data_IF_285525615775
#
_entry.id   IF_285525615775
#
_cell.length_a   1.000
_cell.length_b   1.000
_cell.length_c   1.000
_cell.angle_alpha   90.00
_cell.angle_beta   90.00
_cell.angle_gamma   90.00
#
_symmetry.space_group_name_H-M   'P 1'
#
loop_
_entity.id
_entity.type
_entity.pdbx_description
1 polymer ?
#
# COMPACT_ATOMS: atom_id res chain seq x y z
N UNK A 1 11.33 5.31 0.26
CA UNK A 1 11.96 4.81 1.50
C UNK A 1 13.35 4.65 1.72
N UNK A 2 13.72 5.20 2.60
CA UNK A 2 15.60 4.99 2.61
C UNK A 2 15.69 3.67 3.99
N UNK A 3 16.75 2.78 4.04
CA UNK A 3 16.87 1.87 4.57
C UNK A 3 17.69 2.22 5.95
N UNK A 4 17.36 2.29 7.30
CA UNK A 4 18.53 2.02 8.59
C UNK A 4 19.83 1.03 8.15
N UNK A 5 20.56 1.54 9.27
CA UNK A 5 21.87 0.49 9.02
C UNK A 5 21.86 -0.60 9.44
N UNK A 6 20.39 -1.30 10.20
CA UNK A 6 20.14 -1.90 11.05
C UNK A 6 19.78 -3.05 10.20
N UNK A 7 18.69 -2.51 9.31
CA UNK A 7 17.66 -3.04 8.28
C UNK A 7 18.80 -3.45 7.18
N UNK A 8 19.63 -3.02 6.29
CA UNK A 8 20.75 -3.48 5.48
C UNK A 8 21.67 -4.65 6.61
N UNK A 9 21.79 -4.55 7.23
CA UNK A 9 22.56 -5.61 8.38
C UNK A 9 21.48 -7.26 7.98
N UNK A 10 20.39 -6.79 8.27
CA UNK A 10 19.45 -7.62 8.21
C UNK A 10 19.18 -7.99 6.86
N UNK A 11 19.14 -7.01 5.77
CA UNK A 11 18.85 -7.81 3.99
C UNK A 11 20.05 -8.36 3.74
N UNK A 12 21.18 -8.17 4.08
CA UNK A 12 22.48 -8.42 3.79
C UNK A 12 22.43 -9.87 4.30
N UNK A 13 22.15 -10.49 5.04
CA UNK A 13 21.99 -11.53 5.88
C UNK A 13 21.29 -12.21 5.40
N UNK A 14 19.82 -12.07 4.75
CA UNK A 14 18.52 -12.49 4.04
C UNK A 14 19.11 -13.13 2.92
N UNK A 15 19.83 -12.29 1.91
CA UNK A 15 20.71 -12.42 0.85
C UNK A 15 21.41 -13.25 0.92
N UNK A 16 22.47 -13.53 1.82
CA UNK A 16 23.35 -14.11 1.98
C UNK A 16 22.63 -15.66 2.27
N UNK A 17 21.63 -15.77 2.91
CA UNK A 17 21.00 -17.22 3.12
C UNK A 17 20.45 -17.82 2.05
N UNK A 18 19.69 -16.41 1.10
CA UNK A 18 18.91 -16.78 -0.21
C UNK A 18 19.92 -17.50 -1.45
N UNK A 19 20.98 -17.06 -1.07
CA UNK A 19 22.33 -17.03 -2.57
C UNK A 19 23.16 -18.41 -1.97
N UNK A 20 23.09 -18.81 -0.42
CA UNK A 20 23.67 -19.88 0.22
C UNK A 20 23.04 -20.46 0.87
N UNK A 21 22.01 -21.39 0.54
CA UNK A 21 21.05 -21.81 1.82
C UNK A 21 21.32 -22.48 2.50
N UNK A 22 21.20 -23.05 3.67
CA UNK A 22 21.87 -23.17 5.19
C UNK A 22 20.76 -23.15 6.36
N UNK A 23 20.77 -23.58 7.28
CA UNK A 23 20.12 -23.93 8.31
C UNK A 23 20.54 -22.29 8.80
N UNK A 24 18.75 -21.41 8.67
CA UNK A 24 18.89 -19.63 9.41
C UNK A 24 18.75 -20.21 10.94
N UNK A 25 19.32 -19.59 11.64
CA UNK A 25 18.50 -19.26 13.06
C UNK A 25 17.21 -18.88 12.87
N UNK A 26 16.65 -18.82 14.57
CA UNK A 26 15.22 -18.72 14.86
C UNK A 26 15.52 -17.16 14.80
N UNK A 27 16.37 -16.72 15.09
CA UNK A 27 16.72 -14.90 15.54
C UNK A 27 16.30 -14.82 13.64
N UNK A 28 17.52 -15.04 12.77
CA UNK A 28 17.73 -14.10 11.84
C UNK A 28 16.47 -14.53 10.92
N UNK A 29 15.28 -15.94 11.14
CA UNK A 29 14.70 -15.63 10.89
C UNK A 29 13.24 -14.82 11.27
N UNK A 30 13.08 -14.30 12.38
CA UNK A 30 12.23 -13.29 12.93
C UNK A 30 13.09 -12.17 12.54
N UNK A 31 14.00 -11.79 12.50
CA UNK A 31 14.60 -10.26 12.20
C UNK A 31 14.35 -10.08 10.27
N UNK A 32 14.22 -10.93 9.72
CA UNK A 32 13.32 -10.78 8.64
C UNK A 32 12.01 -10.53 8.23
N UNK A 33 11.44 -11.57 8.97
CA UNK A 33 9.91 -11.14 9.09
C UNK A 33 9.57 -9.64 9.85
N UNK A 34 9.85 -9.03 10.82
CA UNK A 34 10.38 -8.16 11.37
C UNK A 34 10.25 -7.20 9.94
N UNK A 35 11.45 -7.14 9.36
CA UNK A 35 12.20 -6.16 8.31
C UNK A 35 10.76 -6.26 7.67
N UNK A 36 10.17 -7.24 6.84
CA UNK A 36 9.09 -7.68 5.96
C UNK A 36 8.04 -6.89 6.27
N UNK A 37 7.64 -6.81 7.62
CA UNK A 37 6.15 -6.50 8.30
C UNK A 37 6.83 -4.82 8.21
N UNK A 38 7.88 -4.31 8.40
CA UNK A 38 8.26 -2.96 8.26
C UNK A 38 7.94 -2.22 6.71
N UNK A 39 8.55 -3.50 6.03
CA UNK A 39 8.32 -2.85 4.27
C UNK A 39 7.30 -2.82 3.63
N UNK A 40 6.51 -3.72 4.35
CA UNK A 40 4.95 -3.65 4.03
C UNK A 40 4.39 -2.64 4.71
N UNK A 41 4.10 -2.32 5.75
CA UNK A 41 3.64 -0.84 6.58
C UNK A 41 4.25 0.65 5.91
N UNK A 42 5.57 0.56 5.60
CA UNK A 42 6.00 1.72 4.64
C UNK A 42 4.97 1.59 3.12
N UNK A 43 5.22 0.51 2.86
CA UNK A 43 4.82 0.73 1.45
C UNK A 43 3.03 0.88 1.36
N UNK A 44 2.09 0.45 2.33
CA UNK A 44 0.88 0.82 2.76
C UNK A 44 0.97 2.03 2.95
N UNK A 45 1.67 3.05 3.78
CA UNK A 45 1.63 4.08 3.87
C UNK A 45 2.03 4.94 2.50
N UNK A 46 2.83 4.76 2.51
CA UNK A 46 3.46 5.13 0.83
C UNK A 46 2.21 5.32 0.00
N UNK A 47 1.20 4.03 -0.08
CA UNK A 47 0.25 4.02 -0.66
C UNK A 47 -0.77 4.97 -0.09
N UNK A 48 -1.03 5.49 1.13
CA UNK A 48 -2.23 6.30 1.93
C UNK A 48 -1.49 7.67 1.54
N UNK A 49 -0.60 8.07 1.40
CA UNK A 49 0.35 9.12 0.48
C UNK A 49 0.13 9.56 -0.38
N UNK A 50 0.41 8.88 -1.27
CA UNK A 50 -0.25 8.82 -2.63
C UNK A 50 -1.78 9.12 -2.96
N UNK A 51 -2.41 8.54 -2.16
CA UNK A 51 -3.77 8.57 -2.65
C UNK A 51 -4.37 9.71 -2.22
N UNK A 52 -3.61 10.67 -0.92
CA UNK A 52 -3.72 11.82 -0.46
C UNK A 52 -3.46 12.89 -1.82
N UNK A 53 -2.13 12.63 -2.32
CA UNK A 53 -1.87 13.82 -2.92
C UNK A 53 -2.92 13.48 -4.76
N UNK A 54 -3.07 12.30 -4.73
CA UNK A 54 -3.65 12.13 -6.33
C UNK A 54 -5.36 13.30 -5.74
N UNK A 55 -5.88 12.55 -4.54
CA UNK A 55 -7.74 13.60 -4.59
C UNK A 55 -7.18 14.83 -4.48
N UNK A 56 -5.95 15.26 -3.95
CA UNK A 56 -5.60 16.93 -4.05
C UNK A 56 -5.17 17.18 -5.37
N UNK A 57 -4.72 16.43 -5.99
CA UNK A 57 -4.20 16.82 -7.59
C UNK A 57 -6.00 16.98 -8.54
N UNK A 58 -6.70 16.33 -8.14
CA UNK A 58 -8.50 16.15 -8.57
C UNK A 58 -8.85 17.33 -8.19
N UNK A 59 -8.45 18.37 -6.58
CA UNK A 59 -8.75 19.63 -6.23
C UNK A 59 -8.50 20.62 -7.27
N UNK A 60 -7.10 20.66 -7.12
CA UNK A 60 -6.54 21.70 -7.63
C UNK A 60 -6.68 21.73 -9.55
N UNK A 61 -6.77 20.88 -10.09
CA UNK A 61 -6.88 20.42 -11.14
C UNK A 61 -8.84 21.48 -11.46
N UNK A 62 -9.48 20.90 -10.61
CA UNK A 62 -10.86 21.61 -10.86
C UNK A 62 -11.23 22.62 -10.73
N UNK A 63 -9.98 23.61 -10.12
CA UNK A 63 -9.71 25.05 -9.91
C UNK A 63 -9.11 26.17 -10.87
N UNK A 64 -8.63 24.80 -11.89
CA UNK A 64 -7.73 25.71 -13.01
C UNK A 64 -8.94 26.28 -13.78
N UNK A 65 -8.24 27.82 -14.30
CA UNK A 65 -6.40 27.87 -14.27
C UNK A 65 -6.06 28.84 -13.27
N UNK A 66 -6.74 28.99 -11.89
CA UNK A 66 -6.80 29.95 -10.46
C UNK A 66 -5.58 29.05 -9.64
N UNK A 67 -5.46 27.61 -9.70
CA UNK A 67 -4.55 27.32 -9.17
C UNK A 67 -3.46 26.49 -9.64
N UNK A 68 -3.24 27.14 -10.86
CA UNK A 68 -2.21 26.71 -11.79
C UNK A 68 -0.62 26.49 -11.48
N UNK A 69 -0.25 27.18 -10.62
CA UNK A 69 1.27 27.13 -9.47
C UNK A 69 0.93 25.97 -8.81
N UNK A 70 -0.03 25.96 -7.87
CA UNK A 70 -0.36 24.67 -7.33
C UNK A 70 -0.32 23.48 -7.43
N UNK A 71 -0.97 23.22 -8.55
CA UNK A 71 -1.25 22.21 -9.31
C UNK A 71 0.16 21.32 -9.88
N UNK A 72 0.78 21.95 -10.38
CA UNK A 72 2.10 22.30 -11.19
C UNK A 72 3.03 21.64 -10.41
N UNK A 73 3.44 22.46 -9.11
CA UNK A 73 4.53 21.92 -8.11
C UNK A 73 3.61 20.27 -7.94
N UNK A 74 2.48 20.58 -7.31
CA UNK A 74 2.08 19.21 -6.91
C UNK A 74 2.43 17.88 -8.05
N UNK A 75 2.26 17.98 -8.95
CA UNK A 75 2.36 17.13 -10.31
C UNK A 75 3.16 16.75 -10.18
N UNK A 76 4.25 17.73 -9.84
CA UNK A 76 5.90 17.14 -10.07
C UNK A 76 6.36 16.42 -8.44
N UNK A 77 6.05 16.72 -7.81
CA UNK A 77 6.06 16.13 -6.54
C UNK A 77 5.17 14.56 -6.53
N UNK A 78 4.19 14.44 -6.64
CA UNK A 78 3.35 12.86 -7.50
C UNK A 78 4.14 12.45 -8.40
N UNK A 79 4.51 13.13 -9.36
CA UNK A 79 5.25 12.14 -10.23
C UNK A 79 6.86 11.58 -9.60
N UNK A 80 6.91 12.11 -8.40
CA UNK A 80 8.44 11.82 -8.18
C UNK A 80 8.28 10.79 -7.41
N UNK A 81 6.63 10.50 -6.57
CA UNK A 81 6.27 9.68 -5.86
C UNK A 81 5.78 8.06 -6.83
N UNK A 82 6.04 8.62 -7.95
CA UNK A 82 5.95 7.26 -8.48
C UNK A 82 4.25 7.90 -8.94
N UNK A 83 3.61 8.40 -9.13
CA UNK A 83 2.37 8.59 -10.05
C UNK A 83 2.74 8.98 -11.44
N UNK A 84 1.16 8.13 -12.08
CA UNK A 84 1.23 8.05 -13.11
C UNK A 84 -0.10 8.66 -13.61
N UNK A 85 0.46 10.05 -14.41
CA UNK A 85 -0.71 11.16 -14.92
C UNK A 85 -1.61 10.47 -15.76
N UNK A 86 -3.09 10.64 -15.23
CA UNK A 86 -4.02 10.16 -16.06
C UNK A 86 -4.61 11.36 -17.21
N UNK A 87 -5.35 11.00 -18.14
CA UNK A 87 -5.82 11.36 -19.36
C UNK A 87 -6.46 12.90 -19.14
N UNK A 88 -6.91 13.28 -17.90
CA UNK A 88 -7.14 14.80 -17.65
C UNK A 88 -5.73 15.76 -17.24
N UNK A 89 -5.33 15.07 -16.18
CA UNK A 89 -3.93 15.37 -16.20
C UNK A 89 -2.97 15.99 -17.23
N UNK A 90 -3.10 15.28 -18.28
CA UNK A 90 -2.52 15.36 -19.79
C UNK A 90 -3.34 16.64 -20.96
N UNK A 91 -4.72 16.93 -19.89
CA UNK A 91 -5.36 17.43 -20.72
C UNK A 91 -5.29 18.97 -19.64
N UNK A 92 -5.24 19.03 -19.18
CA UNK A 92 -5.04 20.31 -18.27
C UNK A 92 -3.27 20.97 -18.27
N UNK A 93 -2.52 19.85 -18.74
CA UNK A 93 -1.01 20.50 -19.28
C UNK A 93 -0.98 20.82 -20.35
N UNK A 94 -1.82 19.88 -21.28
CA UNK A 94 -2.01 20.75 -22.65
C UNK A 94 -2.67 22.31 -22.44
N UNK A 95 -3.98 22.41 -21.84
CA UNK A 95 -4.24 23.66 -22.00
C UNK A 95 -3.57 24.60 -21.19
N UNK A 96 -2.58 24.37 -20.08
CA UNK A 96 -1.66 25.86 -19.55
C UNK A 96 -0.23 25.75 -20.39
N UNK A 97 -0.55 25.25 -21.79
CA UNK A 97 0.97 25.25 -22.38
C UNK A 97 2.03 26.15 -22.71
N UNK A 98 0.65 27.68 -22.05
CA UNK A 98 1.57 29.09 -22.24
C UNK A 98 2.37 29.07 -21.06
N UNK A 99 2.55 28.36 -20.38
CA UNK A 99 3.61 27.91 -18.89
C UNK A 99 4.66 26.87 -19.52
N UNK A 100 5.84 27.31 -19.32
CA UNK A 100 7.03 26.43 -19.57
C UNK A 100 7.41 25.41 -19.11
N UNK A 101 7.08 25.77 -17.47
CA UNK A 101 6.85 24.61 -16.21
C UNK A 101 6.09 23.35 -16.63
N UNK A 102 4.41 23.59 -17.30
CA UNK A 102 3.37 22.86 -17.71
C UNK A 102 3.61 22.12 -19.36
N UNK A 103 4.38 22.60 -20.23
CA UNK A 103 5.11 22.01 -21.33
C UNK A 103 6.04 21.47 -20.81
N UNK A 104 7.06 21.49 -19.65
CA UNK A 104 8.30 20.77 -19.54
C UNK A 104 8.15 19.14 -18.95
N UNK A 105 6.57 19.74 -17.81
CA UNK A 105 6.37 18.43 -17.10
C UNK A 105 5.11 17.58 -17.97
N UNK A 106 4.79 18.20 -19.25
CA UNK A 106 4.17 17.21 -20.52
C UNK A 106 4.90 16.39 -21.10
N UNK A 107 5.92 17.04 -21.60
CA UNK A 107 6.82 16.43 -22.38
C UNK A 107 7.67 14.95 -21.00
N UNK A 108 8.13 15.29 -19.95
CA UNK A 108 8.25 14.21 -18.84
C UNK A 108 7.47 13.29 -18.83
N UNK A 109 6.01 13.88 -18.71
CA UNK A 109 5.21 12.73 -18.71
C UNK A 109 4.63 11.94 -19.72
N UNK A 110 4.91 12.52 -20.67
CA UNK A 110 4.92 11.28 -22.40
C UNK A 110 5.72 10.60 -22.35
N UNK A 111 7.36 11.21 -21.83
CA UNK A 111 8.61 10.30 -22.00
C UNK A 111 8.01 9.41 -21.02
N UNK A 112 7.71 9.13 -19.93
CA UNK A 112 7.39 7.90 -18.89
C UNK A 112 6.69 7.42 -19.38
N UNK A 113 5.64 7.76 -20.08
CA UNK A 113 4.32 6.78 -20.47
C UNK A 113 5.05 5.87 -21.72
N UNK A 114 5.79 6.45 -22.49
CA UNK A 114 6.63 5.46 -23.53
C UNK A 114 7.42 4.73 -23.15
N UNK A 115 8.28 4.80 -22.25
CA UNK A 115 8.90 4.32 -21.43
C UNK A 115 8.30 2.78 -20.62
N UNK A 116 7.64 3.38 -20.21
CA UNK A 116 6.29 2.22 -19.56
C UNK A 116 5.45 0.84 -20.72
N UNK A 117 5.11 2.08 -21.37
CA UNK A 117 5.03 1.04 -22.92
C UNK A 117 5.71 0.49 -23.89
N UNK A 118 7.29 0.67 -23.58
CA UNK A 118 8.62 -0.07 -24.24
C UNK A 118 8.99 -1.05 -23.26
N UNK A 119 8.80 -0.61 -21.78
CA UNK A 119 9.28 -1.83 -20.73
C UNK A 119 7.79 -3.10 -21.04
N UNK A 120 6.62 -2.60 -20.85
CA UNK A 120 5.81 -3.59 -20.75
C UNK A 120 5.84 -4.89 -22.52
N UNK A 121 6.38 -4.11 -23.52
CA UNK A 121 6.10 -4.46 -25.06
C UNK A 121 7.66 -5.37 -24.76
N UNK A 122 8.43 -5.06 -24.16
CA UNK A 122 10.01 -5.76 -24.05
C UNK A 122 9.71 -7.43 -23.06
N UNK A 123 8.74 -6.79 -21.84
CA UNK A 123 8.46 -8.07 -20.88
C UNK A 123 7.52 -9.15 -21.57
N UNK A 124 6.77 -8.36 -22.64
CA UNK A 124 5.79 -9.52 -23.24
C UNK A 124 6.96 -10.38 -24.76
N UNK A 125 7.69 -9.83 -25.61
CA UNK A 125 8.91 -10.21 -26.00
C UNK A 125 10.07 -11.01 -25.10
N UNK A 126 10.05 -10.78 -24.71
CA UNK A 126 10.56 -11.89 -23.47
C UNK A 126 9.59 -12.67 -22.82
N UNK A 127 8.66 -12.74 -22.60
CA UNK A 127 8.00 -13.52 -21.60
C UNK A 127 6.92 -14.47 -21.79
N UNK A 128 7.08 -15.65 -23.09
CA UNK A 128 6.28 -16.65 -23.33
C UNK A 128 7.21 -18.27 -22.38
N UNK A 129 7.21 -18.05 -21.35
CA UNK A 129 7.99 -19.18 -20.31
C UNK A 129 6.90 -19.07 -19.76
N UNK A 130 6.40 -20.05 -19.11
CA UNK A 130 5.42 -20.25 -17.41
C UNK A 130 6.69 -20.37 -16.44
N UNK A 131 6.82 -19.61 -15.20
CA UNK A 131 7.71 -19.29 -14.50
C UNK A 131 6.64 -20.41 -13.68
N UNK A 132 7.01 -22.25 -14.23
CA UNK A 132 6.94 -23.13 -13.44
C UNK A 132 8.04 -23.19 -12.38
N UNK A 133 8.01 -23.11 -10.96
CA UNK A 133 8.75 -22.98 -9.98
C UNK A 133 9.66 -24.47 -10.19
N UNK A 134 10.95 -24.43 -10.54
CA UNK A 134 11.63 -25.94 -10.69
C UNK A 134 12.38 -26.09 -9.68
N UNK A 135 11.38 -26.63 -8.64
CA UNK A 135 11.88 -27.26 -7.80
C UNK A 135 13.20 -27.85 -8.05
N UNK A 136 14.36 -27.98 -7.44
CA UNK A 136 15.36 -29.16 -7.31
C UNK A 136 14.95 -30.22 -6.81
N UNK A 137 15.42 -31.43 -7.92
CA UNK A 137 14.86 -32.67 -7.85
C UNK A 137 15.56 -33.56 -6.61
N UNK A 138 15.71 -33.08 -5.41
CA UNK A 138 16.59 -33.49 -4.31
C UNK A 138 14.87 -33.18 -3.36
N UNK A 139 13.93 -34.35 -3.46
CA UNK A 139 13.22 -34.68 -2.47
C UNK A 139 13.20 -36.18 -2.90
N UNK A 140 13.92 -36.98 -2.02
CA UNK A 140 13.78 -38.64 -1.95
C UNK A 140 12.01 -39.07 -1.56
N UNK A 141 11.43 -39.81 -2.39
CA UNK A 141 10.39 -39.96 -2.30
C UNK A 141 9.70 -40.90 -1.09
N UNK A 142 9.22 -40.86 -0.02
CA UNK A 142 8.60 -41.36 0.96
C UNK A 142 8.01 -42.49 0.58
N UNK A 143 8.28 -43.70 0.02
CA UNK A 143 7.81 -45.25 0.03
C UNK A 143 6.84 -44.92 1.36
N UNK A 144 5.60 -45.23 1.05
CA UNK A 144 4.71 -45.53 2.22
C UNK A 144 4.85 -47.18 2.43
N UNK A 145 5.33 -47.30 3.75
CA UNK A 145 5.40 -48.80 3.56
C UNK A 145 3.66 -49.58 3.95
N UNK A 146 3.34 -50.20 3.06
CA UNK A 146 1.90 -51.09 3.74
C UNK A 146 1.99 -51.96 4.72
N UNK A 147 1.51 -51.12 5.59
CA UNK A 147 1.15 -52.08 6.78
C UNK A 147 -0.13 -51.77 7.74
N UNK A 148 -0.93 -53.14 7.66
CA UNK A 148 -1.85 -52.99 8.57
C UNK A 148 -3.19 -53.33 7.93
N UNK A 149 -3.05 -55.12 7.66
CA UNK A 149 -4.24 -55.98 7.73
C UNK A 149 -4.47 -56.30 8.83
N UNK A 150 -5.91 -56.16 9.39
CA UNK A 150 -5.95 -57.06 10.43
C UNK A 150 -7.69 -57.75 9.97
N UNK A 151 -7.08 -59.22 9.83
CA UNK A 151 -8.12 -60.02 9.49
C UNK A 151 -9.30 -59.81 10.12
N UNK A 152 -10.37 -59.84 9.54
CA UNK A 152 -11.68 -60.27 9.64
C UNK A 152 -12.16 -61.45 8.72
N UNK A 153 -12.40 -62.61 9.29
CA UNK A 153 -12.73 -63.97 8.71
C UNK A 153 -14.60 -63.85 8.34
N UNK A 154 -14.98 -64.72 7.16
CA UNK A 154 -16.18 -64.43 6.55
C UNK A 154 -17.82 -64.56 7.14
N UNK A 155 -18.56 -64.22 6.77
CA UNK A 155 -19.86 -64.12 7.64
C UNK A 155 -20.96 -63.34 6.79
N UNK A 156 -22.07 -63.56 6.14
CA UNK A 156 -23.29 -64.13 5.64
C UNK A 156 -24.26 -62.49 4.64
N UNK A 157 -24.00 -63.03 3.35
CA UNK A 157 -25.12 -63.49 2.59
C UNK A 157 -25.74 -61.80 2.56
N UNK A 158 -26.15 -61.71 0.95
CA UNK A 158 -26.91 -60.71 0.58
C UNK A 158 -28.16 -60.40 0.27
N UNK A 159 -28.58 -59.05 0.84
CA UNK A 159 -30.58 -58.64 -0.10
C UNK A 159 -30.36 -57.50 1.14
N UNK A 160 -30.51 -56.11 0.58
CA UNK A 160 -31.86 -55.45 0.45
C UNK A 160 -31.12 -53.79 0.80
N UNK A 161 -31.99 -53.29 -0.68
CA UNK A 161 -31.53 -52.06 -0.99
C UNK A 161 -32.14 -50.71 0.33
N UNK A 162 -31.42 -49.71 0.17
CA UNK A 162 -31.67 -48.65 0.66
C UNK A 162 -32.50 -47.75 0.08
N UNK A 163 -33.94 -47.22 0.01
CA UNK A 163 -34.83 -46.54 -0.24
C UNK A 163 -34.24 -44.68 -0.19
N UNK A 164 -34.57 -44.13 -1.16
CA UNK A 164 -34.11 -42.53 -0.50
C UNK A 164 -35.15 -42.40 0.24
N UNK A 165 -34.63 -41.72 1.19
CA UNK A 165 -35.11 -39.90 1.96
C UNK A 165 -34.84 -39.12 1.58
N UNK A 166 -35.63 -37.96 1.64
CA UNK A 166 -35.70 -36.82 1.08
C UNK A 166 -34.60 -35.89 2.54
N UNK A 167 -33.87 -34.83 1.91
CA UNK A 167 -33.43 -33.60 2.71
C UNK A 167 -34.18 -33.10 3.63
N UNK A 168 -34.65 -33.18 4.93
CA UNK A 168 -34.93 -32.54 6.02
C UNK A 168 -34.31 -31.04 6.38
N UNK A 169 -35.19 -29.94 6.35
CA UNK A 169 -35.13 -28.31 6.66
C UNK A 169 -34.15 -28.12 7.70
N UNK A 170 -33.14 -27.46 7.42
CA UNK A 170 -32.22 -26.90 8.61
C UNK A 170 -32.94 -25.83 8.87
N UNK A 171 -33.04 -25.28 10.71
CA UNK A 171 -33.91 -23.84 10.62
C UNK A 171 -32.58 -22.46 10.93
N UNK A 172 -33.42 -21.70 10.21
CA UNK A 172 -32.70 -20.14 9.84
C UNK A 172 -32.24 -19.43 11.14
N UNK A 173 -30.87 -19.31 11.35
CA UNK A 173 -30.42 -18.45 12.53
C UNK A 173 -31.15 -17.18 12.53
N UNK A 174 -31.37 -16.71 13.53
CA UNK A 174 -31.92 -15.38 14.40
C UNK A 174 -31.44 -14.37 13.83
N UNK A 175 -31.94 -12.97 13.64
CA UNK A 175 -31.48 -11.96 13.33
C UNK A 175 -30.65 -11.20 14.01
N UNK A 176 -29.57 -10.37 14.46
CA UNK A 176 -28.56 -9.68 15.26
C UNK A 176 -29.73 -8.06 15.79
N UNK A 177 -29.97 -8.18 16.79
CA UNK A 177 -29.95 -6.77 16.72
C UNK A 177 -28.87 -5.70 16.53
N UNK A 178 -29.30 -4.49 15.98
CA UNK A 178 -28.80 -2.93 15.47
C UNK A 178 -27.50 -2.38 16.48
N UNK A 179 -26.75 -1.92 15.78
CA UNK A 179 -25.96 -0.95 17.07
C UNK A 179 -26.97 0.20 17.33
N UNK A 180 -26.64 0.59 18.37
CA UNK A 180 -27.22 1.79 19.01
C UNK A 180 -26.92 3.29 18.23
N UNK A 181 -27.43 3.64 17.97
CA UNK A 181 -27.24 5.32 17.49
C UNK A 181 -26.62 6.42 18.42
N UNK A 182 -25.35 7.05 18.26
CA UNK A 182 -24.63 7.88 19.46
C UNK A 182 -25.30 8.99 20.02
N UNK A 183 -25.68 8.93 21.53
CA UNK A 183 -26.30 10.25 21.62
C UNK A 183 -25.42 11.75 21.47
N UNK A 184 -26.40 12.74 21.42
CA UNK A 184 -26.01 14.02 20.86
C UNK A 184 -26.13 14.69 22.66
N UNK A 185 -24.38 14.75 23.38
CA UNK A 185 -24.43 15.31 24.64
C UNK A 185 -23.56 16.24 25.21
N UNK A 186 -22.25 15.96 24.50
CA UNK A 186 -21.05 16.77 24.49
C UNK A 186 -21.60 18.20 23.79
N UNK A 187 -21.28 19.27 24.40
CA UNK A 187 -21.06 20.75 23.99
C UNK A 187 -19.68 20.89 23.43
N UNK A 188 -19.68 21.20 22.00
CA UNK A 188 -17.90 21.06 21.69
C UNK A 188 -17.33 22.56 21.72
N UNK A 189 -16.53 22.63 22.73
CA UNK A 189 -15.62 23.90 23.71
C UNK A 189 -15.69 24.67 22.50
N UNK A 190 -15.86 26.15 22.84
CA UNK A 190 -15.68 27.39 21.96
C UNK A 190 -14.14 27.40 21.92
N UNK A 191 -14.46 28.09 20.58
CA UNK A 191 -12.37 28.97 20.53
C UNK A 191 -11.83 29.48 21.78
N UNK A 192 -13.13 30.22 22.39
CA UNK A 192 -12.48 31.20 23.76
C UNK A 192 -12.11 30.25 25.12
N UNK A 193 -12.04 28.88 25.06
CA UNK A 193 -11.98 27.85 26.36
C UNK A 193 -10.43 27.26 25.68
N UNK A 194 -9.83 26.96 24.51
CA UNK A 194 -8.71 25.98 23.99
C UNK A 194 -8.09 26.92 23.78
N UNK A 195 -7.92 28.46 23.68
CA UNK A 195 -6.86 29.12 23.64
C UNK A 195 -7.02 30.83 24.18
N UNK A 196 -5.74 30.23 25.62
CA UNK A 196 -5.73 31.08 26.25
C UNK A 196 -5.44 32.49 25.77
N UNK A 197 -6.11 33.81 25.63
CA UNK A 197 -6.15 35.09 25.54
C UNK A 197 -4.21 35.59 25.79
N UNK A 198 -3.52 35.54 25.03
CA UNK A 198 -2.38 36.48 25.23
C UNK A 198 -2.70 38.18 25.60
N UNK A 199 -2.35 38.56 26.52
CA UNK A 199 -2.49 39.99 27.23
C UNK A 199 -1.32 40.19 26.32
N UNK A 200 -2.18 41.38 25.49
CA UNK A 200 -0.99 42.47 24.49
C UNK A 200 0.09 43.13 25.92
N UNK A 201 1.02 42.98 26.11
CA UNK A 201 1.88 44.07 26.20
C UNK A 201 1.89 45.08 25.67
N UNK A 202 1.90 46.41 26.70
CA UNK A 202 2.18 47.79 25.94
C UNK A 202 3.36 48.29 25.40
N UNK A 203 3.90 48.49 24.41
CA UNK A 203 5.27 49.17 23.89
C UNK A 203 5.59 49.85 24.48
N UNK A 204 7.28 49.58 25.30
CA UNK A 204 8.09 50.25 25.65
C UNK A 204 8.70 51.73 24.79
N UNK A 205 8.48 52.97 25.53
CA UNK A 205 8.76 54.46 25.02
C UNK A 205 9.55 54.01 24.08
N UNK A 206 10.10 54.74 23.27
CA UNK A 206 11.43 55.07 22.10
C UNK A 206 12.21 56.11 22.77
N UNK A 207 13.82 55.10 22.37
CA UNK A 207 14.81 56.28 22.69
C UNK A 207 15.36 57.40 22.86
N UNK A 208 15.19 58.70 23.44
CA UNK A 208 16.05 59.84 23.36
C UNK A 208 16.92 60.11 22.17
N UNK A 209 16.84 60.27 20.95
CA UNK A 209 17.73 60.68 20.12
C UNK A 209 18.62 62.20 20.65
N UNK A 210 19.67 61.58 21.27
CA UNK A 210 20.36 63.11 21.05
C UNK A 210 20.76 63.41 19.52
N UNK A 211 21.55 64.53 19.49
CA UNK A 211 21.39 65.60 18.51
C UNK A 211 22.89 65.16 18.54
N UNK A 212 24.00 64.71 17.43
CA UNK A 212 25.02 65.19 17.49
C UNK A 212 25.54 65.22 15.67
N UNK A 213 25.85 66.46 15.10
CA UNK A 213 26.70 66.54 13.38
C UNK A 213 25.22 67.02 12.52
#
# INVERSE_FOLDING_TARGET
MAFGAEELRVLRRALALALHPGPASAEDVKDCLRLAESVDEAAREGARLRAFLVADLARYRAALPGTAAGYLTLLEEALGAGYRPDPDDLAALRALRGNPVAAALLDRCLRHAERNVRARLGARVSGRAPVTPTVPASRTRLLALPGGLAAQDPGRKPGEKPVEKKPGERPAPAPRPAPDAPKPGRPIPTPGEVFPRRKPTPPANPPQQLAAG
#
